data_IF_300206726742
#
_entry.id   IF_300206726742
#
_cell.length_a   1.000
_cell.length_b   1.000
_cell.length_c   1.000
_cell.angle_alpha   90.00
_cell.angle_beta   90.00
_cell.angle_gamma   90.00
#
_symmetry.space_group_name_H-M   'P 1'
#
loop_
_entity.id
_entity.type
_entity.pdbx_description
1 polymer ?
#
# COMPACT_ATOMS: atom_id res chain seq x y z
N UNK A 1 -12.15 18.40 23.21
CA UNK A 1 -11.18 17.28 23.42
C UNK A 1 -11.36 16.51 24.26
N UNK A 2 -11.06 15.15 24.01
CA UNK A 2 -11.21 14.23 24.83
C UNK A 2 -9.99 13.68 26.03
N UNK A 3 -9.95 14.45 26.68
CA UNK A 3 -8.67 14.38 27.88
C UNK A 3 -8.45 12.66 28.10
N UNK A 4 -9.51 12.08 28.70
CA UNK A 4 -9.47 10.97 29.04
C UNK A 4 -9.67 9.55 28.24
N UNK A 5 -9.00 10.04 26.75
CA UNK A 5 -8.54 8.93 26.05
C UNK A 5 -7.35 8.70 26.30
N UNK A 6 -7.27 6.95 26.34
CA UNK A 6 -5.39 7.06 26.19
C UNK A 6 -5.08 6.32 24.83
N UNK A 7 -4.51 7.04 24.01
CA UNK A 7 -3.62 6.80 22.50
C UNK A 7 -2.76 6.17 22.59
N UNK A 8 -2.36 5.13 22.21
CA UNK A 8 -0.86 4.49 21.97
C UNK A 8 -0.76 4.39 20.09
N UNK A 9 -0.17 5.56 19.83
CA UNK A 9 0.55 5.62 18.37
C UNK A 9 1.84 4.71 18.20
N UNK A 10 1.65 3.72 17.06
CA UNK A 10 2.91 2.65 16.88
C UNK A 10 3.36 2.79 15.04
N UNK A 11 4.58 3.04 15.37
CA UNK A 11 5.43 3.35 13.57
C UNK A 11 5.52 1.95 13.33
N UNK A 12 4.88 1.09 12.32
CA UNK A 12 5.30 -0.16 12.26
C UNK A 12 4.89 -0.49 10.43
N UNK A 13 6.07 -0.66 9.58
CA UNK A 13 5.39 -0.86 8.08
C UNK A 13 5.97 -2.64 7.90
N UNK A 14 6.19 -3.64 9.03
CA UNK A 14 6.72 -4.79 8.96
C UNK A 14 5.32 -5.87 9.34
N UNK A 15 5.20 -6.58 8.24
CA UNK A 15 3.43 -7.47 8.33
C UNK A 15 4.21 -8.54 9.74
N UNK A 16 5.52 -9.22 10.13
CA UNK A 16 5.39 -9.98 11.08
C UNK A 16 5.84 -8.99 11.72
N UNK A 17 6.25 -7.97 12.32
CA UNK A 17 5.81 -7.34 13.45
C UNK A 17 4.15 -6.95 14.01
N UNK A 18 3.64 -6.64 12.91
CA UNK A 18 2.25 -7.11 13.24
C UNK A 18 1.25 -8.29 13.83
N UNK A 19 2.04 -9.25 13.15
CA UNK A 19 1.47 -10.76 13.87
C UNK A 19 1.74 -10.39 15.21
N UNK A 20 2.90 -10.28 15.77
CA UNK A 20 2.79 -10.25 17.17
C UNK A 20 2.01 -9.11 17.92
N UNK A 21 2.58 -8.43 17.41
CA UNK A 21 0.93 -7.29 18.25
C UNK A 21 -0.15 -7.61 18.67
N UNK A 22 -1.08 -7.84 16.89
CA UNK A 22 -2.26 -8.33 16.91
C UNK A 22 -2.64 -9.37 18.01
N UNK A 23 -2.14 -10.23 17.92
CA UNK A 23 -2.14 -11.46 18.95
C UNK A 23 -2.20 -11.38 20.80
N UNK A 24 -1.11 -10.39 20.78
CA UNK A 24 -0.89 -9.86 22.11
C UNK A 24 -1.71 -8.90 22.62
N UNK A 25 -1.78 -7.84 21.47
CA UNK A 25 -3.05 -7.04 22.19
C UNK A 25 -4.12 -7.04 21.77
N UNK A 26 -5.01 -7.42 21.42
CA UNK A 26 -6.07 -7.00 20.60
C UNK A 26 -6.82 -8.21 20.16
N UNK A 27 -6.44 -9.38 21.79
CA UNK A 27 -7.60 -10.63 21.25
C UNK A 27 -8.86 -10.00 22.18
N UNK A 28 -9.02 -9.31 22.97
CA UNK A 28 -9.83 -9.06 23.47
C UNK A 28 -10.80 -7.99 22.95
N UNK A 29 -10.62 -6.98 22.20
CA UNK A 29 -10.72 -5.70 21.29
C UNK A 29 -11.31 -5.85 19.97
N UNK A 30 -12.31 -5.21 19.73
CA UNK A 30 -12.56 -4.97 18.26
C UNK A 30 -11.56 -4.52 17.25
N UNK A 31 -11.16 -4.77 16.05
CA UNK A 31 -10.50 -3.80 15.21
C UNK A 31 -11.06 -3.34 14.36
N UNK A 32 -10.60 -1.86 14.00
CA UNK A 32 -11.71 -1.00 12.81
C UNK A 32 -9.79 -0.66 12.18
N UNK A 33 -10.37 -1.14 10.49
CA UNK A 33 -9.37 -1.29 9.87
C UNK A 33 -9.99 -0.32 8.21
N UNK A 34 -8.83 0.86 8.38
CA UNK A 34 -8.99 1.87 7.52
C UNK A 34 -7.86 1.69 6.24
N UNK A 35 -8.13 1.17 5.66
CA UNK A 35 -6.64 0.33 4.71
C UNK A 35 -6.94 0.90 3.18
N UNK A 36 -5.75 1.76 2.36
CA UNK A 36 -6.08 1.90 1.03
C UNK A 36 -5.68 0.34 0.06
N UNK A 37 -4.79 -0.61 0.80
CA UNK A 37 -4.37 -1.90 0.05
C UNK A 37 -5.18 -2.90 0.19
N UNK A 38 -5.73 -3.28 -0.73
CA UNK A 38 -6.41 -4.39 -0.79
C UNK A 38 -5.51 -5.81 -0.47
N UNK A 39 -4.11 -5.60 -0.53
CA UNK A 39 -3.72 -6.93 0.24
C UNK A 39 -3.25 -6.75 1.19
N UNK A 40 -2.56 -5.42 1.50
CA UNK A 40 -2.79 -5.53 3.37
C UNK A 40 -4.11 -6.27 3.91
N UNK A 41 -4.93 -5.59 3.64
CA UNK A 41 -6.63 -5.65 3.58
C UNK A 41 -7.03 -7.25 4.04
N UNK A 42 -6.61 -8.14 2.83
CA UNK A 42 -6.94 -9.76 2.34
C UNK A 42 -5.88 -10.34 3.61
N UNK A 43 -4.61 -9.78 4.01
CA UNK A 43 -3.08 -9.92 5.15
C UNK A 43 -4.44 -10.04 6.42
N UNK A 44 -4.94 -9.02 7.00
CA UNK A 44 -5.33 -8.65 7.81
C UNK A 44 -6.71 -9.72 8.38
N UNK A 45 -7.79 -9.49 7.38
CA UNK A 45 -8.40 -10.52 7.23
C UNK A 45 -8.31 -11.72 7.83
N UNK A 46 -7.37 -12.42 6.92
CA UNK A 46 -6.61 -14.11 7.20
C UNK A 46 -6.66 -14.17 9.03
N UNK A 47 -5.89 -12.95 9.43
CA UNK A 47 -5.26 -13.25 10.78
C UNK A 47 -6.15 -13.17 11.41
N UNK A 48 -7.22 -11.85 11.57
CA UNK A 48 -8.41 -11.51 12.23
C UNK A 48 -9.29 -12.81 12.49
N UNK A 49 -9.18 -14.04 11.17
CA UNK A 49 -10.57 -14.71 11.30
C UNK A 49 -9.59 -15.61 11.82
N UNK A 50 -8.11 -16.10 11.54
CA UNK A 50 -7.57 -17.23 12.57
C UNK A 50 -7.74 -17.15 13.42
N UNK A 51 -7.96 -15.44 14.46
CA UNK A 51 -7.77 -15.35 15.88
C UNK A 51 -8.92 -15.45 16.54
N UNK A 52 -10.19 -15.06 15.47
CA UNK A 52 -11.47 -14.87 16.14
C UNK A 52 -12.13 -13.71 16.57
N UNK A 53 -10.70 -12.83 16.01
CA UNK A 53 -11.32 -11.25 16.27
C UNK A 53 -12.35 -10.85 15.37
N UNK A 54 -13.26 -9.88 16.05
CA UNK A 54 -13.87 -9.05 15.30
C UNK A 54 -13.93 -7.86 14.79
N UNK A 55 -13.56 -7.59 13.66
CA UNK A 55 -13.47 -6.78 12.49
C UNK A 55 -14.43 -6.00 11.61
N UNK A 56 -14.32 -4.62 11.68
CA UNK A 56 -14.80 -3.51 10.75
C UNK A 56 -14.09 -3.43 10.03
N UNK A 57 -14.81 -3.24 8.93
CA UNK A 57 -13.75 -2.94 7.60
C UNK A 57 -14.67 -1.65 6.68
N UNK A 58 -14.24 -0.67 6.64
CA UNK A 58 -14.24 0.52 5.99
C UNK A 58 -13.63 0.88 5.09
N UNK A 59 -13.78 1.40 3.89
CA UNK A 59 -13.31 1.77 3.08
C UNK A 59 -14.01 2.98 2.06
N UNK A 60 -13.42 4.26 1.45
CA UNK A 60 -13.86 5.17 0.73
C UNK A 60 -13.18 5.07 -0.74
N UNK A 61 -14.11 5.45 -1.62
CA UNK A 61 -13.35 5.78 -3.00
C UNK A 61 -14.36 7.09 -3.46
N UNK A 62 -13.86 8.31 -3.81
CA UNK A 62 -14.53 9.53 -3.80
C UNK A 62 -15.91 9.23 -2.83
N UNK A 63 -16.91 9.65 -3.99
CA UNK A 63 -18.82 9.96 -2.89
C UNK A 63 -19.00 8.61 -2.40
N UNK A 64 -18.19 7.48 -3.13
CA UNK A 64 -18.55 6.39 -2.48
C UNK A 64 -17.99 5.47 -1.07
N UNK A 65 -19.10 5.53 -0.22
CA UNK A 65 -18.55 4.68 0.96
C UNK A 65 -18.82 3.70 1.22
N UNK A 66 -17.76 2.61 1.93
CA UNK A 66 -18.68 0.98 2.63
C UNK A 66 -17.93 1.05 3.84
N UNK A 67 -18.86 0.04 4.60
CA UNK A 67 -18.72 -0.70 6.29
C UNK A 67 -19.16 -1.72 6.02
N UNK A 68 -18.22 -2.53 6.24
CA UNK A 68 -18.53 -3.93 6.87
C UNK A 68 -18.10 -4.96 8.37
N UNK A 69 -18.68 -5.52 8.79
CA UNK A 69 -18.25 -5.66 9.82
C UNK A 69 -18.33 -7.50 10.37
N UNK A 70 -17.56 -8.31 10.46
CA UNK A 70 -17.38 -9.40 10.77
C UNK A 70 -16.59 -10.04 11.43
N UNK A 71 -17.46 -11.28 12.28
CA UNK A 71 -17.58 -11.70 13.40
C UNK A 71 -17.48 -13.55 13.37
N UNK A 72 -17.46 -13.96 14.35
CA UNK A 72 -16.78 -15.44 14.28
C UNK A 72 -18.16 -16.08 13.57
N UNK A 73 -17.77 -17.06 12.36
CA UNK A 73 -18.76 -18.14 11.90
C UNK A 73 -19.10 -17.42 10.64
N UNK A 74 -19.14 -15.97 10.04
CA UNK A 74 -19.47 -15.42 8.72
C UNK A 74 -18.06 -15.67 8.03
N UNK A 75 -18.82 -15.46 6.47
CA UNK A 75 -18.00 -15.16 5.22
C UNK A 75 -17.50 -14.01 5.43
N UNK A 76 -16.21 -14.27 5.34
CA UNK A 76 -15.35 -12.26 5.38
C UNK A 76 -15.66 -12.10 3.55
N UNK A 77 -15.22 -10.81 3.68
CA UNK A 77 -14.90 -10.27 2.42
C UNK A 77 -13.31 -10.57 2.09
N UNK A 78 -13.44 -11.48 1.11
CA UNK A 78 -11.97 -12.09 0.55
C UNK A 78 -12.28 -10.90 -0.60
N UNK A 79 -11.21 -9.40 -0.28
CA UNK A 79 -11.52 -8.24 -1.43
C UNK A 79 -11.06 -8.98 -2.75
N UNK A 80 -11.71 -9.10 -3.90
CA UNK A 80 -11.50 -9.19 -5.64
C UNK A 80 -10.78 -8.49 -5.80
N UNK A 81 -9.20 -8.79 -5.99
CA UNK A 81 -8.45 -7.97 -6.54
C UNK A 81 -8.73 -7.10 -7.97
N UNK A 82 -9.56 -6.23 -7.64
CA UNK A 82 -9.78 -6.09 -9.19
C UNK A 82 -8.63 -5.00 -9.68
N UNK A 83 -7.89 -6.12 -11.04
CA UNK A 83 -7.15 -6.25 -11.76
C UNK A 83 -6.74 -4.71 -12.74
N UNK A 84 -5.74 -4.55 -12.29
CA UNK A 84 -5.66 -2.61 -12.51
C UNK A 84 -5.49 -3.10 -14.30
N UNK A 85 -6.23 -2.10 -14.85
CA UNK A 85 -6.17 -2.07 -15.83
C UNK A 85 -4.54 -2.21 -16.69
N UNK A 86 -4.46 -3.03 -17.60
CA UNK A 86 -2.89 -3.49 -17.70
C UNK A 86 -3.02 -3.25 -19.71
N UNK A 87 -1.72 -2.61 -20.24
CA UNK A 87 -1.99 -1.89 -21.47
C UNK A 87 -0.37 -2.64 -22.10
N UNK A 88 -1.00 -3.65 -23.28
CA UNK A 88 0.27 -3.91 -23.70
C UNK A 88 1.40 -3.31 -23.98
N UNK A 89 2.57 -3.54 -23.85
CA UNK A 89 4.05 -3.09 -23.94
C UNK A 89 4.41 -2.32 -25.36
N UNK A 90 4.20 -3.03 -26.04
CA UNK A 90 4.00 -2.29 -27.30
C UNK A 90 3.13 -1.25 -27.68
N UNK A 91 2.51 -0.99 -26.98
CA UNK A 91 1.29 0.15 -26.84
C UNK A 91 1.87 1.63 -26.06
N UNK A 92 2.30 1.24 -24.95
CA UNK A 92 3.19 2.02 -24.03
C UNK A 92 3.88 2.28 -24.75
N UNK A 93 5.10 1.48 -25.59
CA UNK A 93 6.28 2.04 -25.89
C UNK A 93 6.36 2.64 -27.54
N UNK A 94 5.52 2.03 -28.17
CA UNK A 94 5.78 2.80 -29.85
C UNK A 94 4.57 3.32 -30.05
N UNK A 95 3.56 3.20 -29.68
CA UNK A 95 1.90 3.51 -30.50
C UNK A 95 1.29 4.33 -29.21
N UNK A 96 1.77 5.02 -28.23
CA UNK A 96 0.72 5.43 -26.95
C UNK A 96 -0.56 6.10 -27.71
N UNK A 97 -2.41 6.13 -27.43
CA UNK A 97 -2.86 6.40 -28.24
C UNK A 97 -3.68 7.63 -26.84
N UNK A 98 -3.66 7.54 -25.62
CA UNK A 98 -4.31 7.94 -24.68
C UNK A 98 -3.12 8.56 -23.57
N UNK A 99 -3.45 9.54 -23.00
CA UNK A 99 -2.44 10.48 -22.32
C UNK A 99 -1.68 9.41 -20.66
N UNK A 100 -3.47 8.74 -20.61
CA UNK A 100 -2.91 7.42 -19.67
C UNK A 100 -1.75 6.45 -20.44
N UNK A 101 -1.09 6.36 -21.08
CA UNK A 101 -0.45 5.26 -21.53
C UNK A 101 1.27 6.20 -21.47
N UNK A 102 1.37 7.35 -21.98
CA UNK A 102 2.12 8.47 -21.20
C UNK A 102 2.64 8.67 -20.11
N UNK A 103 1.58 8.54 -18.86
CA UNK A 103 1.64 8.83 -17.41
C UNK A 103 2.53 7.30 -17.21
N UNK A 104 1.82 6.00 -17.64
CA UNK A 104 2.48 4.88 -17.89
C UNK A 104 4.40 4.54 -18.04
N UNK A 105 4.07 4.84 -19.21
CA UNK A 105 5.47 5.06 -19.65
C UNK A 105 6.39 5.72 -18.82
N UNK A 106 6.35 7.14 -18.20
CA UNK A 106 7.03 7.81 -17.37
C UNK A 106 7.38 7.39 -15.97
N UNK A 107 6.06 6.81 -15.34
CA UNK A 107 6.45 6.14 -14.33
C UNK A 107 7.72 4.62 -14.64
N UNK A 108 7.26 3.83 -15.65
CA UNK A 108 8.70 2.97 -15.84
C UNK A 108 9.85 3.24 -16.28
N UNK A 109 9.65 4.46 -17.04
CA UNK A 109 10.93 5.35 -17.38
C UNK A 109 11.50 5.36 -16.09
N UNK A 110 11.05 6.26 -14.96
CA UNK A 110 11.75 6.40 -13.72
C UNK A 110 12.50 5.53 -12.96
N UNK A 111 11.71 4.14 -12.91
CA UNK A 111 12.29 3.46 -12.39
C UNK A 111 13.36 2.50 -13.27
N UNK A 112 13.49 2.62 -14.22
CA UNK A 112 14.67 2.02 -15.22
C UNK A 112 15.64 3.09 -14.98
N UNK A 113 15.49 4.52 -14.77
CA UNK A 113 16.74 5.47 -14.22
C UNK A 113 17.04 5.70 -12.47
N UNK A 114 16.23 5.13 -11.95
CA UNK A 114 16.76 5.52 -10.98
C UNK A 114 16.29 4.70 -9.77
N UNK A 115 15.37 3.06 -9.88
CA UNK A 115 15.34 2.22 -8.88
C UNK A 115 16.53 2.06 -8.76
N UNK A 116 16.91 1.38 -7.29
CA UNK A 116 18.13 0.70 -6.75
C UNK A 116 18.69 -0.72 -7.34
N UNK A 117 17.21 -1.31 -8.02
CA UNK A 117 17.50 -3.06 -8.66
C UNK A 117 17.94 -2.80 -9.70
N UNK A 118 17.36 -2.26 -10.39
CA UNK A 118 17.81 -1.76 -12.30
C UNK A 118 18.17 -0.69 -12.45
N UNK A 119 18.25 0.82 -12.03
CA UNK A 119 18.57 1.99 -12.51
C UNK A 119 19.83 1.92 -12.78
N UNK A 120 19.87 2.26 -14.06
CA UNK A 120 21.26 2.67 -14.57
C UNK A 120 21.91 3.77 -14.04
N UNK A 121 21.02 5.11 -13.17
CA UNK A 121 21.79 6.01 -12.32
C UNK A 121 21.92 5.60 -10.95
N UNK A 122 23.19 5.28 -10.42
CA UNK A 122 23.02 4.73 -9.17
C UNK A 122 22.88 5.53 -8.06
N UNK A 123 22.24 6.37 -7.09
CA UNK A 123 22.29 7.54 -6.61
C UNK A 123 23.73 8.34 -5.93
N UNK A 124 24.61 7.46 -6.15
CA UNK A 124 26.25 7.84 -6.21
C UNK A 124 26.71 8.29 -6.96
N UNK A 125 26.20 7.97 -7.87
CA UNK A 125 27.05 8.62 -10.08
C UNK A 125 25.99 10.00 -9.79
N UNK A 126 24.56 10.23 -9.35
CA UNK A 126 24.25 11.32 -9.42
C UNK A 126 24.95 12.61 -8.93
N UNK A 127 24.83 11.90 -6.91
CA UNK A 127 25.92 12.59 -6.39
C UNK A 127 27.30 13.60 -6.97
N UNK A 128 27.87 12.88 -7.82
CA UNK A 128 29.01 13.10 -8.60
C UNK A 128 28.96 14.55 -9.48
N UNK A 129 27.52 14.10 -10.27
CA UNK A 129 27.66 14.65 -11.22
C UNK A 129 27.24 16.71 -10.88
N UNK A 130 26.35 16.21 -9.31
CA UNK A 130 25.75 17.36 -8.59
C UNK A 130 27.22 18.70 -7.98
N UNK A 131 28.09 17.50 -7.42
CA UNK A 131 29.24 18.47 -7.06
C UNK A 131 29.87 19.18 -8.59
N UNK A 132 30.06 18.37 -9.21
CA UNK A 132 31.13 18.79 -10.74
C UNK A 132 30.40 20.20 -11.19
N UNK A 133 29.18 20.16 -11.01
CA UNK A 133 28.46 21.42 -11.71
C UNK A 133 28.20 22.54 -10.48
N UNK A 134 28.29 22.08 -9.51
CA UNK A 134 28.66 23.01 -8.65
C UNK A 134 30.41 23.73 -8.41
N UNK A 135 30.99 22.62 -8.74
CA UNK A 135 32.48 23.37 -8.58
C UNK A 135 32.91 23.78 -9.94
N UNK A 136 32.08 23.51 -11.12
CA UNK A 136 32.45 24.51 -12.46
C UNK A 136 31.20 25.59 -12.40
N UNK A 137 31.10 26.85 -10.96
CA UNK A 137 30.44 27.41 -10.66
C UNK A 137 31.09 28.09 -9.75
#
# INVERSE_FOLDING_TARGET
>A
MAPQLNIIAQLCCNQLIFLVILWIFFYNYAVIMELDNAETRSYENKVCQALIIIIVDAGSMGFKEQANSYSEGMLLCIPITIKHKQYPTCTIRSQPSNFTHCVIWAIYLFSQLFSCEVGIFRLKDLIKISIQQVLQR
#
